data_IF_162013942227
#
_entry.id   IF_162013942227
#
_cell.length_a   1.000
_cell.length_b   1.000
_cell.length_c   1.000
_cell.angle_alpha   90.00
_cell.angle_beta   90.00
_cell.angle_gamma   90.00
#
_symmetry.space_group_name_H-M   'P 1'
#
loop_
_entity.id
_entity.type
_entity.pdbx_description
1 polymer ?
#
# COMPACT_ATOMS: atom_id res chain seq x y z
N UNK A 1 -11.17 -0.84 -69.88
CA UNK A 1 -11.98 -0.23 -68.74
C UNK A 1 -12.05 -0.91 -67.74
N UNK A 2 -11.18 -1.59 -66.34
CA UNK A 2 -11.97 -1.80 -65.44
C UNK A 2 -11.17 -1.35 -64.55
N UNK A 3 -10.89 -0.42 -63.98
CA UNK A 3 -9.79 -0.83 -62.41
C UNK A 3 -10.52 1.32 -61.94
N UNK A 4 -11.05 1.81 -62.17
CA UNK A 4 -11.33 2.83 -61.53
C UNK A 4 -12.73 3.23 -60.54
N UNK A 5 -13.35 2.11 -60.31
CA UNK A 5 -14.57 1.88 -59.68
C UNK A 5 -14.30 1.69 -58.20
N UNK A 6 -13.16 0.90 -57.42
CA UNK A 6 -12.33 0.47 -56.33
C UNK A 6 -12.15 1.44 -55.02
N UNK A 7 -11.79 2.48 -55.89
CA UNK A 7 -11.04 3.59 -55.06
C UNK A 7 -11.77 4.68 -54.40
N UNK A 8 -13.23 4.69 -55.07
CA UNK A 8 -14.17 5.39 -53.97
C UNK A 8 -14.51 5.24 -53.27
N UNK A 9 -14.71 3.77 -52.79
CA UNK A 9 -15.48 3.17 -51.95
C UNK A 9 -14.78 3.22 -50.65
N UNK A 10 -13.36 2.83 -50.55
CA UNK A 10 -12.46 2.74 -49.50
C UNK A 10 -12.25 4.37 -48.79
N UNK A 11 -12.37 5.41 -49.55
CA UNK A 11 -12.09 6.58 -48.44
C UNK A 11 -13.50 6.88 -47.89
N UNK A 12 -14.66 6.67 -48.07
CA UNK A 12 -16.24 7.03 -47.40
C UNK A 12 -16.00 6.49 -46.14
N UNK A 13 -15.55 4.62 -45.80
CA UNK A 13 -15.24 4.33 -44.75
C UNK A 13 -14.26 4.65 -43.83
N UNK A 14 -12.84 5.62 -44.37
CA UNK A 14 -12.11 5.55 -43.35
C UNK A 14 -12.21 7.56 -42.80
N UNK A 15 -13.33 7.95 -42.81
CA UNK A 15 -13.54 9.03 -42.15
C UNK A 15 -14.63 9.10 -41.43
N UNK A 16 -15.58 7.65 -41.65
CA UNK A 16 -16.57 7.57 -40.44
C UNK A 16 -16.05 6.97 -39.10
N UNK A 17 -15.38 6.09 -39.09
CA UNK A 17 -14.09 5.98 -38.08
C UNK A 17 -13.16 6.70 -37.29
N UNK A 18 -12.70 7.53 -37.58
CA UNK A 18 -12.12 8.53 -36.96
C UNK A 18 -13.05 9.39 -36.31
N UNK A 19 -13.89 9.56 -36.42
CA UNK A 19 -15.16 10.79 -35.80
C UNK A 19 -15.64 10.02 -34.55
N UNK A 20 -15.90 8.52 -34.76
CA UNK A 20 -16.29 7.91 -33.21
C UNK A 20 -15.72 7.32 -32.40
N UNK A 21 -14.09 7.21 -33.00
CA UNK A 21 -13.30 7.12 -32.14
C UNK A 21 -12.50 8.58 -31.26
N UNK A 22 -12.68 9.41 -31.24
CA UNK A 22 -12.64 10.47 -30.41
C UNK A 22 -13.10 10.78 -29.79
N UNK A 23 -14.92 10.36 -29.87
CA UNK A 23 -16.17 10.74 -28.62
C UNK A 23 -16.07 9.69 -27.76
N UNK A 24 -15.36 8.27 -27.84
CA UNK A 24 -15.74 7.24 -26.97
C UNK A 24 -14.14 7.30 -26.12
N UNK A 25 -13.43 7.87 -26.22
CA UNK A 25 -12.22 8.28 -25.13
C UNK A 25 -12.12 9.58 -24.27
N UNK A 26 -13.30 9.91 -24.20
CA UNK A 26 -13.35 11.39 -23.30
C UNK A 26 -14.81 11.32 -22.05
N UNK A 27 -15.19 10.29 -22.16
CA UNK A 27 -16.69 10.12 -21.15
C UNK A 27 -16.31 9.01 -20.10
N UNK A 28 -15.03 8.43 -19.99
CA UNK A 28 -14.95 7.51 -18.22
C UNK A 28 -14.49 8.76 -17.77
N UNK A 29 -15.86 9.25 -16.75
CA UNK A 29 -15.21 10.02 -15.67
C UNK A 29 -13.75 9.34 -14.98
N UNK A 30 -12.67 9.96 -15.65
CA UNK A 30 -11.77 9.52 -14.48
C UNK A 30 -11.76 10.25 -13.33
N UNK A 31 -12.06 9.91 -12.25
CA UNK A 31 -12.36 10.14 -11.14
C UNK A 31 -11.22 10.89 -11.14
N UNK A 32 -11.76 12.72 -10.87
CA UNK A 32 -10.35 13.98 -10.76
C UNK A 32 -9.03 13.07 -9.53
N UNK A 33 -8.07 12.84 -10.35
CA UNK A 33 -6.86 12.09 -9.38
C UNK A 33 -6.72 12.65 -8.55
N UNK A 34 -7.17 11.61 -7.47
CA UNK A 34 -7.33 12.07 -5.71
C UNK A 34 -5.54 12.67 -5.41
N UNK A 35 -6.04 13.43 -4.26
CA UNK A 35 -4.79 13.43 -3.88
C UNK A 35 -4.51 12.65 -3.03
N UNK A 36 -3.68 11.73 -3.78
CA UNK A 36 -3.04 10.26 -3.26
C UNK A 36 -4.26 9.44 -2.81
N UNK A 37 -3.66 8.49 -1.61
CA UNK A 37 -4.41 7.25 -1.62
C UNK A 37 -4.47 7.53 0.00
N UNK A 38 -5.17 7.94 0.83
CA UNK A 38 -5.01 7.94 2.19
C UNK A 38 -4.98 6.66 2.93
N UNK A 39 -3.81 6.05 3.77
CA UNK A 39 -3.95 4.69 4.45
C UNK A 39 -3.61 4.88 5.95
N UNK A 40 -5.04 4.36 6.69
CA UNK A 40 -4.87 4.40 8.07
C UNK A 40 -4.34 2.66 8.28
N UNK A 41 -3.00 2.65 8.86
CA UNK A 41 -2.67 1.77 9.23
C UNK A 41 -2.38 1.18 10.94
N UNK A 42 -3.12 0.41 11.53
CA UNK A 42 -2.52 -0.36 12.51
C UNK A 42 -1.57 -1.35 12.37
N UNK A 43 -0.61 -1.63 13.18
CA UNK A 43 0.70 -2.13 13.26
C UNK A 43 0.91 -2.71 14.75
N UNK A 44 0.57 -4.03 14.79
CA UNK A 44 -0.11 -5.01 16.19
C UNK A 44 1.05 -5.54 16.44
N UNK A 45 2.13 -5.09 17.62
CA UNK A 45 2.87 -6.54 18.29
C UNK A 45 2.17 -6.68 19.64
N UNK A 46 1.28 -7.31 19.62
CA UNK A 46 0.56 -7.94 20.61
C UNK A 46 1.09 -9.46 20.92
N UNK A 47 1.62 -9.90 19.92
CA UNK A 47 2.40 -11.36 20.28
C UNK A 47 4.03 -11.35 20.89
N UNK A 48 4.33 -10.33 20.85
CA UNK A 48 5.93 -9.66 21.25
C UNK A 48 5.92 -9.07 22.48
N UNK A 49 6.05 -10.31 23.54
CA UNK A 49 6.13 -10.28 24.84
C UNK A 49 7.56 -11.15 25.46
N UNK A 50 9.01 -10.81 25.30
CA UNK A 50 10.16 -11.05 25.32
C UNK A 50 10.45 -10.58 26.91
N UNK A 51 10.59 -12.09 27.87
CA UNK A 51 10.80 -11.31 29.45
C UNK A 51 9.83 -11.04 30.02
N UNK A 52 8.63 -10.28 29.13
CA UNK A 52 7.34 -9.76 30.25
C UNK A 52 8.38 -8.07 30.60
N UNK A 53 8.79 -7.68 29.79
CA UNK A 53 8.95 -6.15 29.40
C UNK A 53 8.00 -5.64 28.86
N UNK A 54 7.44 -4.53 29.28
CA UNK A 54 6.47 -3.47 28.99
C UNK A 54 7.11 -2.72 27.75
N UNK A 55 8.56 -2.44 27.51
CA UNK A 55 9.21 -1.59 26.44
C UNK A 55 9.19 -2.35 25.63
N UNK A 56 8.88 -3.60 24.84
CA UNK A 56 8.97 -4.56 23.85
C UNK A 56 6.81 -4.44 23.10
N UNK A 57 6.33 -3.62 24.01
CA UNK A 57 4.84 -3.66 23.66
C UNK A 57 4.09 -2.66 22.61
N UNK A 58 5.53 -2.34 22.32
CA UNK A 58 4.99 -1.26 21.12
C UNK A 58 6.21 -0.98 20.39
N UNK A 59 6.01 -1.04 19.18
CA UNK A 59 7.02 -1.00 17.97
C UNK A 59 7.89 0.02 18.24
N UNK A 60 9.19 0.11 17.87
CA UNK A 60 10.41 1.22 18.17
C UNK A 60 10.96 1.69 17.23
N UNK A 61 10.41 0.80 15.48
CA UNK A 61 10.37 2.19 14.25
C UNK A 61 9.06 1.55 13.51
N UNK A 62 8.52 2.32 13.28
CA UNK A 62 7.30 2.01 11.98
C UNK A 62 7.54 2.60 10.69
N UNK A 63 6.56 2.12 9.39
CA UNK A 63 7.27 2.21 7.97
C UNK A 63 5.93 1.57 7.52
N UNK A 64 5.76 2.92 6.24
CA UNK A 64 4.63 2.19 5.50
C UNK A 64 5.60 1.95 4.25
N UNK A 65 5.12 1.32 3.31
CA UNK A 65 5.35 1.20 1.75
C UNK A 65 4.03 1.26 1.01
N UNK A 66 4.53 1.85 -0.17
CA UNK A 66 3.72 1.86 -1.55
C UNK A 66 4.57 1.63 -3.13
N UNK A 67 3.51 0.76 -3.36
CA UNK A 67 4.17 -0.25 -4.55
C UNK A 67 3.74 0.80 -6.15
N UNK A 68 4.28 1.11 -6.77
CA UNK A 68 5.91 1.20 -6.93
C UNK A 68 6.59 2.85 -6.51
N UNK A 69 5.41 3.68 -5.80
CA UNK A 69 5.86 4.78 -5.48
C UNK A 69 6.75 4.78 -4.05
N UNK A 70 7.32 3.69 -3.25
CA UNK A 70 8.43 3.61 -2.28
C UNK A 70 7.45 3.77 -1.13
N UNK A 71 8.08 4.11 0.04
CA UNK A 71 7.85 3.89 1.63
C UNK A 71 9.07 4.68 2.25
N UNK A 72 8.30 4.77 3.58
CA UNK A 72 9.14 5.66 4.40
C UNK A 72 8.88 5.36 5.69
N UNK A 73 9.83 5.68 6.49
CA UNK A 73 9.29 5.82 8.44
C UNK A 73 8.43 6.68 8.58
N UNK A 74 6.81 6.19 9.66
CA UNK A 74 6.58 6.92 9.93
C UNK A 74 6.66 7.51 11.20
N UNK A 75 6.58 8.79 11.04
CA UNK A 75 6.97 9.52 12.70
C UNK A 75 6.27 9.00 13.91
N UNK A 76 6.62 8.86 15.21
CA UNK A 76 5.81 8.61 16.17
C UNK A 76 5.18 10.03 16.37
N UNK A 77 5.23 11.28 16.21
CA UNK A 77 4.24 12.61 16.74
C UNK A 77 3.26 12.43 15.67
N UNK A 78 3.21 11.51 14.67
CA UNK A 78 1.99 10.87 13.47
C UNK A 78 1.32 9.64 14.35
N UNK A 79 1.66 8.92 14.96
CA UNK A 79 1.55 7.52 15.54
C UNK A 79 0.55 7.95 16.84
N UNK A 80 -0.83 7.06 16.70
CA UNK A 80 -1.40 6.74 18.13
C UNK A 80 -1.11 5.37 19.21
N UNK A 81 -0.77 5.43 20.08
CA UNK A 81 -0.34 4.20 20.41
C UNK A 81 -1.28 3.67 20.82
N UNK A 82 -1.95 2.28 21.34
CA UNK A 82 -3.83 1.77 21.54
C UNK A 82 -2.92 0.93 22.49
N UNK A 83 -2.97 0.95 23.55
CA UNK A 83 -2.90 0.25 25.15
C UNK A 83 -3.47 -1.13 25.31
N UNK A 84 -4.56 -1.28 24.58
CA UNK A 84 -5.41 -2.65 24.70
C UNK A 84 -4.85 -3.54 24.00
N UNK A 85 -4.32 -2.94 22.91
CA UNK A 85 -3.67 -4.24 21.69
C UNK A 85 -2.07 -3.86 21.18
N UNK A 86 -1.70 -3.29 22.23
CA UNK A 86 -0.24 -3.10 22.03
C UNK A 86 0.07 -2.92 20.90
N UNK A 87 -0.47 -1.63 20.02
CA UNK A 87 -0.21 -1.81 19.02
C UNK A 87 -0.11 -0.15 18.65
N UNK A 88 0.40 0.33 17.04
CA UNK A 88 0.52 1.57 16.43
C UNK A 88 -1.01 2.18 15.82
N UNK A 89 -1.24 3.41 15.96
CA UNK A 89 -2.45 3.30 14.63
C UNK A 89 -1.80 4.70 14.36
N UNK A 90 -1.64 4.98 12.99
CA UNK A 90 -0.82 6.08 12.03
C UNK A 90 -1.79 5.99 10.88
N UNK A 91 -1.83 7.36 10.29
CA UNK A 91 -2.81 7.60 8.96
C UNK A 91 -1.65 8.37 7.97
N UNK A 92 -1.39 7.88 7.02
CA UNK A 92 -0.76 8.27 5.69
C UNK A 92 -0.59 8.47 4.02
N UNK A 93 -0.77 9.52 3.35
CA UNK A 93 -0.97 9.66 2.53
C UNK A 93 0.23 8.86 1.23
N UNK A 94 -0.47 7.48 0.81
CA UNK A 94 0.52 7.43 -0.53
C UNK A 94 -0.04 8.27 -2.07
N UNK A 95 1.07 8.74 -2.70
CA UNK A 95 1.21 8.52 -4.10
C UNK A 95 0.29 8.18 -4.85
N UNK A 96 -0.55 9.07 -5.85
CA UNK A 96 -1.61 8.04 -6.73
C UNK A 96 -0.69 7.88 -7.41
N UNK A 97 -1.05 6.38 -7.76
CA UNK A 97 -0.75 5.03 -9.08
C UNK A 97 -0.20 4.08 -8.11
N UNK A 98 -0.08 4.39 -6.45
CA UNK A 98 0.10 3.25 -5.84
C UNK A 98 -1.35 1.79 -5.88
N UNK A 99 -0.33 1.03 -6.28
CA UNK A 99 -1.27 -0.64 -7.15
C UNK A 99 -1.11 -1.47 -5.23
N UNK A 100 0.13 -1.06 -4.84
CA UNK A 100 -0.24 -2.12 -3.79
C UNK A 100 0.17 -1.23 -2.39
N UNK A 101 -0.13 -1.54 -1.12
CA UNK A 101 0.84 -0.79 0.19
C UNK A 101 0.92 -2.32 1.48
N UNK A 102 1.76 -2.04 2.25
CA UNK A 102 2.35 -2.76 3.10
C UNK A 102 2.86 -1.91 4.51
N UNK A 103 2.17 -2.09 5.81
CA UNK A 103 3.07 -1.70 6.53
C UNK A 103 3.65 -2.41 7.48
N UNK A 104 4.73 -1.89 8.60
CA UNK A 104 4.69 -2.65 9.57
C UNK A 104 5.96 -1.58 10.82
N UNK A 105 6.62 -2.87 11.59
CA UNK A 105 7.50 -2.13 12.66
C UNK A 105 8.71 -3.37 12.83
N UNK A 106 9.46 -2.94 14.05
CA UNK A 106 10.33 -3.36 15.18
C UNK A 106 9.61 -3.47 16.40
N UNK A 107 8.87 -4.39 16.36
CA UNK A 107 8.48 -4.59 17.46
C UNK A 107 9.16 -5.37 18.83
N UNK A 108 10.13 -5.42 18.69
CA UNK A 108 11.16 -5.79 19.76
C UNK A 108 12.49 -4.33 19.59
N UNK A 109 12.58 -3.99 21.06
CA UNK A 109 13.59 -3.10 21.37
C UNK A 109 14.45 -3.35 22.48
N UNK A 110 15.75 -3.38 22.24
CA UNK A 110 16.76 -3.58 23.53
C UNK A 110 17.21 -4.55 23.15
N UNK A 111 17.83 -4.97 22.07
CA UNK A 111 18.19 -6.11 21.33
C UNK A 111 19.56 -5.48 20.75
N UNK A 112 20.48 -5.66 20.82
CA UNK A 112 22.21 -5.25 19.88
C UNK A 112 21.92 -5.53 18.68
N UNK A 113 20.85 -5.99 17.64
CA UNK A 113 20.47 -5.97 16.44
C UNK A 113 19.17 -6.25 16.24
N UNK A 114 18.10 -5.26 15.72
CA UNK A 114 17.00 -5.77 15.31
C UNK A 114 16.43 -5.09 14.14
N UNK A 115 16.03 -6.19 13.15
CA UNK A 115 16.25 -6.04 11.87
C UNK A 115 14.80 -6.04 11.39
N UNK A 116 14.14 -5.22 10.49
CA UNK A 116 12.69 -5.58 9.62
C UNK A 116 13.25 -6.37 8.91
N UNK A 117 12.22 -7.64 8.76
CA UNK A 117 12.07 -8.73 8.09
C UNK A 117 11.09 -8.48 6.68
N UNK A 118 10.28 -9.56 6.53
CA UNK A 118 9.04 -9.47 5.42
C UNK A 118 8.33 -8.92 6.05
N UNK A 119 7.41 -8.18 4.87
CA UNK A 119 6.19 -7.32 5.32
C UNK A 119 5.48 -7.57 3.76
N UNK A 120 4.54 -8.00 4.30
CA UNK A 120 3.23 -8.34 3.64
C UNK A 120 2.34 -6.77 3.16
N UNK A 121 1.87 -7.36 1.33
CA UNK A 121 1.48 -6.05 0.83
C UNK A 121 -0.04 -6.45 0.48
N UNK A 122 -0.79 -5.51 0.56
CA UNK A 122 -2.06 -5.83 0.24
C UNK A 122 -2.32 -4.98 -1.26
N UNK A 123 -2.90 -5.35 -2.05
CA UNK A 123 -3.00 -5.14 -3.44
C UNK A 123 -4.40 -3.96 -3.51
N UNK A 124 -4.36 -2.82 -4.05
CA UNK A 124 -5.26 -1.66 -3.92
C UNK A 124 -5.89 -1.85 -5.31
N UNK A 125 -7.39 -2.04 -5.05
CA UNK A 125 -8.16 -1.88 -6.36
C UNK A 125 -8.30 -0.39 -6.77
N UNK A 126 -8.63 -0.55 -7.92
CA UNK A 126 -8.77 0.96 -9.05
C UNK A 126 -9.89 1.65 -8.46
N UNK A 127 -9.37 2.58 -8.25
CA UNK A 127 -10.76 4.15 -7.71
C UNK A 127 -10.46 3.80 -6.21
N UNK A 128 -9.75 2.81 -5.67
CA UNK A 128 -9.69 3.27 -3.99
C UNK A 128 -9.12 4.88 -3.51
N UNK A 129 -9.30 5.67 -2.57
CA UNK A 129 -9.18 6.30 -2.26
C UNK A 129 -8.69 6.55 -0.33
N UNK A 130 -8.88 5.65 0.28
CA UNK A 130 -9.13 5.17 1.41
C UNK A 130 -8.28 3.83 1.47
N UNK A 131 -7.87 3.56 2.24
CA UNK A 131 -7.25 1.90 2.38
C UNK A 131 -7.40 2.21 4.04
N UNK A 132 -7.83 1.16 4.77
CA UNK A 132 -7.78 0.90 6.28
C UNK A 132 -7.29 -0.76 6.46
N UNK A 133 -5.82 -0.82 7.18
CA UNK A 133 -5.74 -2.28 7.51
C UNK A 133 -4.96 -1.97 8.68
N UNK A 134 -4.55 -3.70 9.14
CA UNK A 134 -4.27 -3.50 10.21
C UNK A 134 -2.78 -5.02 9.93
N UNK A 135 -1.36 -5.06 10.55
CA UNK A 135 -0.18 -5.67 10.09
C UNK A 135 -0.22 -6.08 11.26
N UNK A 136 -0.32 -8.03 11.98
CA UNK A 136 0.45 -8.35 13.03
C UNK A 136 1.61 -8.60 12.45
N UNK A 137 2.45 -7.89 13.70
CA UNK A 137 3.79 -8.49 13.46
C UNK A 137 4.54 -9.53 14.37
N UNK A 138 5.23 -10.16 14.10
CA UNK A 138 5.70 -11.69 14.92
C UNK A 138 7.78 -11.37 14.83
N UNK A 139 8.36 -11.10 15.91
CA UNK A 139 9.69 -10.89 16.05
C UNK A 139 10.20 -12.24 16.72
N UNK A 140 11.22 -12.80 16.00
CA UNK A 140 11.73 -14.06 16.48
C UNK A 140 13.68 -13.87 15.97
N UNK A 141 14.37 -14.51 17.00
CA UNK A 141 15.65 -14.80 16.74
C UNK A 141 15.91 -15.54 15.57
N UNK A 142 16.99 -15.20 14.10
CA UNK A 142 17.63 -15.87 12.95
C UNK A 142 18.27 -16.37 14.35
N UNK A 143 18.76 -17.94 14.19
CA UNK A 143 19.85 -18.62 14.41
C UNK A 143 21.28 -18.87 13.58
N UNK A 144 22.28 -18.58 13.74
CA UNK A 144 22.95 -17.50 14.51
C UNK A 144 22.94 -16.31 13.89
N UNK A 145 22.41 -15.34 14.72
CA UNK A 145 22.05 -13.86 14.53
C UNK A 145 21.20 -12.74 15.30
N UNK A 146 20.91 -11.81 14.45
CA UNK A 146 19.49 -10.90 15.02
C UNK A 146 18.52 -11.09 15.11
N UNK A 147 17.78 -10.37 15.92
CA UNK A 147 16.26 -10.18 16.04
C UNK A 147 15.56 -9.76 14.54
N UNK A 148 14.82 -10.66 14.39
CA UNK A 148 13.69 -10.23 12.78
C UNK A 148 12.36 -9.92 13.46
N UNK A 149 11.86 -8.74 12.74
CA UNK A 149 10.62 -8.63 13.12
C UNK A 149 9.95 -8.60 11.73
N UNK A 150 9.07 -9.92 11.54
CA UNK A 150 7.98 -10.01 9.79
C UNK A 150 6.99 -9.70 10.52
N UNK A 151 6.42 -8.61 9.42
CA UNK A 151 4.40 -8.21 9.58
C UNK A 151 3.83 -8.68 8.30
N UNK A 152 2.53 -9.21 8.42
CA UNK A 152 1.73 -9.92 7.43
C UNK A 152 0.44 -9.14 8.01
N UNK A 153 -0.73 -8.90 6.75
CA UNK A 153 -1.81 -8.22 6.61
C UNK A 153 -2.56 -9.11 7.53
N UNK A 154 -3.32 -8.83 8.48
CA UNK A 154 -4.55 -8.93 9.13
C UNK A 154 -6.17 -9.03 8.59
N UNK A 155 -6.34 -7.88 7.84
CA UNK A 155 -7.44 -7.67 7.75
C UNK A 155 -7.09 -6.09 7.07
N UNK A 156 -7.62 -5.52 5.98
CA UNK A 156 -7.91 -4.62 4.92
C UNK A 156 -8.89 -4.37 4.40
N UNK A 157 -9.59 -3.28 4.32
CA UNK A 157 -10.25 -2.67 3.72
C UNK A 157 -10.92 -1.30 2.79
N UNK A 158 -11.29 -1.14 1.70
CA UNK A 158 -11.04 -0.18 0.91
C UNK A 158 -12.28 0.76 0.69
N UNK A 159 -12.18 2.00 0.06
CA UNK A 159 -13.27 2.92 -0.56
C UNK A 159 -12.70 4.15 -0.65
#
# INVERSE_FOLDING_TARGET
>A
MFAAKSARRALALGSALVTTGVLALVSTPQPAMASGITVQATVDCSNVNFFGDTSDWYATDLWLAGIPSGGGSVPYSSATAVPATHSWRFTQTVPSGTTAVGAGGICSGGHQYDFFGSSAYASIPPGTTTVIGTWACTTAPVYPGPWQTNCTVQSVSYS
#
